data_IF_797628461502
#
_entry.id   IF_797628461502
#
_cell.length_a   1.000
_cell.length_b   1.000
_cell.length_c   1.000
_cell.angle_alpha   90.00
_cell.angle_beta   90.00
_cell.angle_gamma   90.00
#
_symmetry.space_group_name_H-M   'P 1'
#
loop_
_entity.id
_entity.type
_entity.pdbx_description
1 polymer ?
#
# COMPACT_ATOMS: atom_id res chain seq x y z
N UNK A 1 16.09 38.32 8.04
CA UNK A 1 15.47 38.01 9.73
C UNK A 1 17.00 38.49 10.47
N UNK A 2 16.51 39.09 11.57
CA UNK A 2 17.82 39.74 12.70
C UNK A 2 17.77 38.29 13.61
N UNK A 3 18.26 37.05 13.23
CA UNK A 3 19.12 36.48 14.50
C UNK A 3 18.41 35.24 14.98
N UNK A 4 17.41 35.34 15.14
CA UNK A 4 16.44 34.31 15.86
C UNK A 4 15.71 32.91 15.25
N UNK A 5 16.41 31.95 14.75
CA UNK A 5 15.41 30.86 14.56
C UNK A 5 14.52 30.57 15.49
N UNK A 6 13.50 31.39 15.18
CA UNK A 6 12.15 31.43 16.31
C UNK A 6 11.98 29.82 16.25
N UNK A 7 11.49 28.77 15.75
CA UNK A 7 11.21 27.48 15.94
C UNK A 7 12.29 26.49 16.34
N UNK A 8 13.29 27.15 16.78
CA UNK A 8 14.36 26.80 17.68
C UNK A 8 13.87 26.50 18.90
N UNK A 9 13.08 27.93 20.10
CA UNK A 9 12.56 27.70 21.05
C UNK A 9 11.09 26.43 21.40
N UNK A 10 10.97 25.92 19.85
CA UNK A 10 9.93 24.47 20.53
C UNK A 10 10.65 23.09 19.86
N UNK A 11 11.81 23.22 19.52
CA UNK A 11 12.85 22.57 19.53
C UNK A 11 12.83 21.65 18.27
N UNK A 12 12.68 22.76 17.34
CA UNK A 12 12.83 22.51 15.85
C UNK A 12 14.18 22.45 15.47
N UNK A 13 15.19 21.67 14.63
CA UNK A 13 16.61 21.53 14.42
C UNK A 13 16.73 21.74 13.21
N UNK A 14 15.69 20.88 11.73
CA UNK A 14 16.23 21.29 10.48
C UNK A 14 14.88 21.80 9.99
N UNK A 15 15.74 23.24 9.36
CA UNK A 15 15.11 23.94 8.77
C UNK A 15 14.92 23.83 7.33
N UNK A 16 13.75 24.39 6.30
CA UNK A 16 13.92 24.18 5.23
C UNK A 16 14.15 25.91 4.81
N UNK A 17 15.54 25.99 3.88
CA UNK A 17 16.27 26.71 3.72
C UNK A 17 16.16 27.22 1.96
N UNK A 18 15.82 28.21 1.44
CA UNK A 18 16.18 28.29 0.14
C UNK A 18 17.74 28.66 -0.71
N UNK A 19 18.63 28.66 -0.09
CA UNK A 19 20.00 28.73 -0.06
C UNK A 19 21.10 28.49 0.37
N UNK A 20 22.34 27.94 -0.21
CA UNK A 20 23.52 28.16 0.75
C UNK A 20 24.08 28.99 1.38
N UNK A 21 23.64 30.40 1.34
CA UNK A 21 23.29 31.75 2.14
C UNK A 21 22.59 31.56 3.21
N UNK A 22 21.41 30.85 3.39
CA UNK A 22 20.19 30.47 4.48
C UNK A 22 20.38 29.21 5.27
N UNK A 23 21.61 28.39 4.43
CA UNK A 23 22.52 27.44 5.30
C UNK A 23 23.43 28.14 5.97
N UNK A 24 24.04 28.72 5.32
CA UNK A 24 25.50 29.55 6.22
C UNK A 24 25.18 30.59 7.26
N UNK A 25 23.54 31.11 7.47
CA UNK A 25 23.03 32.38 8.50
C UNK A 25 22.58 31.21 9.59
N UNK A 26 22.36 29.75 9.07
CA UNK A 26 21.82 28.98 10.07
C UNK A 26 22.60 29.03 11.53
N UNK A 27 21.46 28.72 12.77
CA UNK A 27 22.44 28.74 13.81
C UNK A 27 23.31 27.29 13.93
N UNK A 28 24.12 27.89 15.53
CA UNK A 28 24.85 25.89 15.28
C UNK A 28 23.40 24.97 16.52
N UNK A 29 23.84 23.62 15.25
CA UNK A 29 23.17 22.80 15.94
C UNK A 29 21.82 22.38 14.92
N UNK A 30 21.14 23.64 14.44
CA UNK A 30 20.45 23.85 13.03
C UNK A 30 20.55 23.04 12.31
N UNK A 31 20.24 22.12 11.44
CA UNK A 31 20.85 21.63 9.75
C UNK A 31 19.72 22.55 8.96
N UNK A 32 20.27 22.50 7.76
CA UNK A 32 19.32 22.95 6.21
C UNK A 32 18.70 21.66 5.29
N UNK A 33 17.58 21.70 4.91
CA UNK A 33 17.09 21.24 3.77
C UNK A 33 16.64 22.09 2.78
N UNK A 34 17.76 21.92 1.94
CA UNK A 34 17.47 23.38 0.86
C UNK A 34 16.77 22.91 -0.16
N UNK A 35 15.35 24.05 -0.45
CA UNK A 35 14.40 23.90 -1.30
C UNK A 35 14.82 23.76 -3.02
N UNK A 36 14.89 23.10 -3.74
CA UNK A 36 15.51 23.11 -4.84
C UNK A 36 13.98 23.67 -6.23
N UNK A 37 12.86 22.97 -5.93
CA UNK A 37 11.57 23.15 -6.97
C UNK A 37 12.07 23.68 -8.33
N UNK A 38 13.24 22.63 -8.57
CA UNK A 38 13.08 22.63 -10.32
C UNK A 38 12.35 21.87 -11.38
N UNK A 39 12.37 20.75 -10.84
CA UNK A 39 11.73 19.73 -11.75
C UNK A 39 12.45 19.26 -13.09
N UNK A 40 12.94 19.72 -13.97
CA UNK A 40 13.13 19.91 -14.95
C UNK A 40 14.33 19.01 -15.63
N UNK A 41 14.60 18.66 -14.27
CA UNK A 41 16.08 17.06 -14.31
C UNK A 41 17.45 18.21 -14.19
N UNK A 42 18.71 17.73 -14.69
CA UNK A 42 19.91 18.34 -14.13
C UNK A 42 20.84 19.59 -15.12
N UNK A 43 19.69 20.26 -15.08
CA UNK A 43 20.15 22.02 -16.13
C UNK A 43 20.66 22.06 -15.25
N UNK A 44 21.94 23.23 -16.03
CA UNK A 44 22.57 24.17 -15.72
C UNK A 44 22.38 24.92 -14.27
N UNK A 45 21.31 25.66 -14.20
CA UNK A 45 20.78 26.09 -12.55
C UNK A 45 20.61 25.22 -11.69
N UNK A 46 20.02 23.74 -12.13
CA UNK A 46 19.91 22.76 -10.74
C UNK A 46 21.13 22.60 -10.23
N UNK A 47 22.15 21.97 -11.18
CA UNK A 47 23.98 21.89 -11.13
C UNK A 47 24.47 23.19 -10.15
N UNK A 48 23.95 24.26 -10.52
CA UNK A 48 24.80 26.30 -9.95
C UNK A 48 24.54 25.32 -8.27
N UNK A 49 22.65 25.42 -8.25
CA UNK A 49 22.47 25.23 -6.67
C UNK A 49 22.77 24.37 -6.25
N UNK A 50 22.58 23.17 -6.66
CA UNK A 50 23.21 21.98 -5.62
C UNK A 50 24.88 21.59 -5.43
N UNK A 51 25.66 22.40 -6.33
CA UNK A 51 26.95 22.59 -6.04
C UNK A 51 27.17 23.83 -5.00
N UNK A 52 26.68 24.93 -4.94
CA UNK A 52 26.87 25.90 -4.11
C UNK A 52 26.58 25.17 -2.61
N UNK A 53 26.14 24.27 -2.57
CA UNK A 53 25.80 23.40 -1.27
C UNK A 53 26.83 22.75 -0.72
N UNK A 54 27.77 22.20 -1.60
CA UNK A 54 28.71 21.39 -1.55
C UNK A 54 30.13 21.34 -0.45
N UNK A 55 30.51 20.73 0.55
CA UNK A 55 30.52 20.93 1.75
C UNK A 55 30.56 21.16 2.59
N UNK A 56 29.11 22.07 2.42
CA UNK A 56 28.75 22.89 3.73
C UNK A 56 28.31 22.20 5.21
N UNK A 57 28.53 22.53 5.85
CA UNK A 57 29.11 21.81 7.49
C UNK A 57 27.40 21.61 8.41
N UNK A 58 26.52 22.49 7.41
CA UNK A 58 25.03 22.94 7.93
C UNK A 58 24.11 21.96 6.96
N UNK A 59 24.08 21.28 5.97
CA UNK A 59 23.61 20.65 4.70
C UNK A 59 23.36 19.50 5.65
N UNK A 60 22.09 18.95 5.76
CA UNK A 60 21.33 18.02 6.08
C UNK A 60 20.92 17.48 4.52
N UNK A 61 20.31 17.86 4.14
CA UNK A 61 20.24 17.14 2.30
C UNK A 61 19.24 18.42 1.12
N UNK A 62 18.28 17.96 0.71
CA UNK A 62 17.78 18.67 -0.51
C UNK A 62 16.36 18.62 -0.22
N UNK A 63 15.42 20.11 -0.07
CA UNK A 63 13.97 19.17 -0.85
C UNK A 63 13.64 19.20 -2.32
N UNK A 64 13.39 18.58 -2.52
CA UNK A 64 13.81 18.30 -3.99
C UNK A 64 12.21 19.20 -5.00
N UNK A 65 11.09 18.81 -4.42
CA UNK A 65 9.75 19.14 -4.49
C UNK A 65 8.85 19.36 -3.72
N UNK A 66 7.46 20.53 -3.94
CA UNK A 66 6.64 20.07 -3.12
C UNK A 66 5.05 19.64 -3.89
N UNK A 67 4.53 18.85 -3.40
CA UNK A 67 3.14 18.06 -4.08
C UNK A 67 3.40 17.87 -5.65
N UNK A 68 4.29 17.62 -6.28
CA UNK A 68 4.09 17.69 -7.82
C UNK A 68 3.12 16.56 -8.04
N UNK A 69 1.97 17.55 -8.58
CA UNK A 69 1.30 16.50 -9.92
C UNK A 69 2.27 15.81 -10.79
N UNK A 70 1.71 14.51 -11.06
CA UNK A 70 2.58 13.17 -11.87
C UNK A 70 3.24 14.19 -13.51
N UNK A 71 2.12 14.73 -13.66
CA UNK A 71 1.84 15.75 -15.32
C UNK A 71 2.82 17.06 -15.32
N UNK A 72 3.10 17.66 -13.98
CA UNK A 72 4.06 18.68 -13.78
C UNK A 72 5.38 18.18 -14.38
N UNK A 73 5.65 17.46 -13.35
CA UNK A 73 7.23 16.64 -13.13
C UNK A 73 7.28 15.39 -13.58
N UNK A 74 8.41 14.91 -14.12
CA UNK A 74 8.53 13.13 -14.83
C UNK A 74 9.36 12.55 -13.85
N UNK A 75 9.02 11.75 -13.08
CA UNK A 75 9.87 10.63 -12.37
C UNK A 75 11.34 10.47 -13.00
N UNK A 76 11.64 10.64 -14.16
CA UNK A 76 12.76 10.44 -14.74
C UNK A 76 13.68 11.67 -14.37
N UNK A 77 13.09 13.24 -14.80
CA UNK A 77 14.15 14.34 -14.45
C UNK A 77 14.41 13.96 -12.70
N UNK A 78 13.42 13.46 -11.75
CA UNK A 78 13.99 13.51 -10.41
C UNK A 78 14.85 12.60 -10.24
N UNK A 79 14.53 11.39 -10.47
CA UNK A 79 16.01 10.52 -10.71
C UNK A 79 17.42 10.94 -11.49
N UNK A 80 17.31 11.84 -12.21
CA UNK A 80 18.70 12.28 -12.78
C UNK A 80 19.20 13.25 -12.18
N UNK A 81 17.76 14.20 -11.24
CA UNK A 81 17.98 15.07 -10.36
C UNK A 81 19.36 14.62 -8.87
N UNK A 82 18.70 13.34 -8.63
CA UNK A 82 18.75 12.38 -6.87
C UNK A 82 20.21 12.12 -7.89
N UNK A 83 20.49 11.43 -8.91
CA UNK A 83 21.33 10.51 -9.10
C UNK A 83 22.88 11.90 -9.12
N UNK A 84 22.62 12.91 -9.60
CA UNK A 84 23.52 14.05 -9.72
C UNK A 84 23.73 14.14 -8.21
N UNK A 85 22.46 14.86 -7.28
CA UNK A 85 23.02 15.17 -6.01
C UNK A 85 24.01 13.98 -5.30
N UNK A 86 23.35 12.73 -5.51
CA UNK A 86 24.34 11.35 -4.70
C UNK A 86 25.75 11.46 -5.19
N UNK A 87 26.11 11.75 -6.36
CA UNK A 87 27.02 11.70 -7.15
C UNK A 87 28.49 13.05 -6.59
N UNK A 88 27.45 14.12 -6.49
CA UNK A 88 28.45 15.44 -5.99
C UNK A 88 28.41 15.98 -5.01
N UNK A 89 27.58 14.99 -4.00
CA UNK A 89 27.49 15.43 -2.28
C UNK A 89 27.01 13.93 -1.95
N UNK A 90 28.04 13.03 -1.42
CA UNK A 90 27.74 11.58 -0.89
C UNK A 90 27.26 11.93 0.63
N UNK A 91 25.85 11.71 0.67
CA UNK A 91 25.12 11.29 2.24
C UNK A 91 24.10 12.63 2.31
N UNK A 92 24.39 13.29 0.96
CA UNK A 92 22.95 14.41 1.16
C UNK A 92 21.56 13.85 1.25
N UNK A 93 21.14 13.98 1.55
CA UNK A 93 19.42 13.45 2.14
C UNK A 93 18.78 13.80 0.74
N UNK A 94 17.56 12.97 0.36
CA UNK A 94 16.61 13.67 -0.50
C UNK A 94 14.96 14.08 -0.25
N UNK A 95 14.88 14.34 0.00
CA UNK A 95 13.30 14.51 0.67
C UNK A 95 12.39 15.04 -0.34
N UNK A 96 11.01 14.75 -0.54
CA UNK A 96 9.77 15.31 -1.70
C UNK A 96 8.67 15.38 -0.83
N UNK A 97 7.51 15.74 -0.81
CA UNK A 97 6.46 15.98 -0.21
C UNK A 97 5.33 15.63 -1.04
N UNK A 98 4.78 14.03 -1.04
CA UNK A 98 3.96 13.43 -2.04
C UNK A 98 2.55 14.64 -2.20
N UNK A 99 2.11 14.78 -3.53
CA UNK A 99 1.03 14.96 -3.70
C UNK A 99 -0.26 13.67 -3.72
N UNK A 100 -1.29 13.80 -2.86
CA UNK A 100 -2.08 13.19 -2.67
C UNK A 100 -3.11 13.30 -4.52
N UNK A 101 -2.78 11.96 -4.99
CA UNK A 101 -3.46 12.15 -6.32
C UNK A 101 -5.12 11.47 -6.29
N UNK A 102 -5.62 11.49 -5.49
CA UNK A 102 -7.02 11.28 -5.13
C UNK A 102 -7.94 11.85 -3.95
N UNK A 103 -8.42 11.20 -3.04
CA UNK A 103 -9.33 11.14 -1.96
C UNK A 103 -8.41 11.19 -0.63
N UNK A 104 -8.42 12.08 0.52
CA UNK A 104 -8.16 11.87 1.95
C UNK A 104 -8.55 10.12 2.30
N UNK A 105 -9.85 10.25 1.82
CA UNK A 105 -10.45 8.88 2.42
C UNK A 105 -9.52 7.74 1.54
N UNK A 106 -9.37 8.08 0.35
CA UNK A 106 -8.99 6.74 -0.64
C UNK A 106 -7.53 7.16 -1.33
N UNK A 107 -6.37 7.38 -0.17
CA UNK A 107 -5.24 8.33 -1.24
C UNK A 107 -4.34 7.65 -1.85
N UNK A 108 -3.91 7.88 -2.78
CA UNK A 108 -3.34 7.52 -3.85
C UNK A 108 -1.62 8.51 -4.33
N UNK A 109 -0.60 7.55 -4.54
CA UNK A 109 0.70 8.30 -4.35
C UNK A 109 1.48 7.72 -5.92
N UNK A 110 2.16 8.59 -6.69
CA UNK A 110 3.11 8.48 -8.03
C UNK A 110 4.51 7.79 -7.54
N UNK A 111 5.11 8.68 -7.29
CA UNK A 111 6.12 8.17 -7.04
C UNK A 111 6.84 7.79 -6.00
N UNK A 112 7.95 6.94 -5.69
CA UNK A 112 8.45 5.96 -5.44
C UNK A 112 9.86 6.15 -5.20
N UNK A 113 10.66 5.36 -4.10
CA UNK A 113 12.07 5.41 -4.14
C UNK A 113 12.52 4.56 -6.31
N UNK A 114 11.85 3.80 -6.10
CA UNK A 114 11.84 2.97 -7.38
C UNK A 114 12.29 3.97 -8.93
N UNK A 115 11.05 4.21 -8.59
CA UNK A 115 11.11 5.70 -10.30
C UNK A 115 11.51 6.81 -9.85
N UNK A 116 12.00 7.53 -8.50
CA UNK A 116 12.71 9.04 -8.69
C UNK A 116 14.31 8.79 -7.87
N UNK A 117 14.65 7.68 -7.36
CA UNK A 117 15.45 6.93 -6.23
C UNK A 117 15.65 8.13 -4.74
N UNK A 118 14.55 8.58 -5.04
CA UNK A 118 14.36 9.90 -3.52
C UNK A 118 14.43 8.78 -2.08
N UNK A 119 15.06 9.34 -1.24
CA UNK A 119 15.55 9.01 0.11
C UNK A 119 14.30 8.90 0.83
N UNK A 120 13.94 9.70 0.95
CA UNK A 120 12.19 9.93 2.14
C UNK A 120 11.35 11.26 1.56
N UNK A 121 10.44 10.61 1.92
CA UNK A 121 8.64 10.78 1.38
C UNK A 121 7.80 11.65 1.90
N UNK A 122 7.48 13.04 2.55
CA UNK A 122 6.92 13.59 3.27
C UNK A 122 4.90 13.18 3.52
N UNK A 123 4.23 12.81 3.60
CA UNK A 123 2.98 12.31 3.49
C UNK A 123 2.54 13.38 4.32
N UNK A 124 1.21 14.32 4.07
CA UNK A 124 0.46 15.54 4.40
C UNK A 124 -0.81 15.48 4.84
N UNK A 125 -1.55 14.12 5.07
CA UNK A 125 -2.94 14.24 5.54
C UNK A 125 -3.20 14.96 6.74
N UNK A 126 -3.92 16.25 6.01
CA UNK A 126 -4.19 17.06 7.62
C UNK A 126 -5.91 16.83 7.56
N UNK A 127 -5.88 16.01 9.26
CA UNK A 127 -7.29 15.99 9.86
C UNK A 127 -7.84 16.96 9.96
N UNK A 128 -7.82 18.09 10.47
CA UNK A 128 -9.10 19.13 10.79
C UNK A 128 -8.94 19.93 9.79
N UNK A 129 -10.70 19.79 9.26
CA UNK A 129 -10.59 20.62 7.90
C UNK A 129 -12.14 20.25 7.30
N UNK A 130 -12.53 20.97 6.60
CA UNK A 130 -13.61 21.46 6.22
C UNK A 130 -14.66 20.35 5.84
N UNK A 131 -13.76 19.61 5.41
CA UNK A 131 -14.23 18.24 3.94
C UNK A 131 -14.30 17.26 4.41
N UNK A 132 -14.03 16.80 5.57
CA UNK A 132 -14.30 15.79 6.00
C UNK A 132 -15.75 16.19 7.38
N UNK A 133 -16.03 14.70 8.24
CA UNK A 133 -17.30 14.56 8.41
C UNK A 133 -16.92 15.51 9.99
N UNK A 134 -17.72 16.04 10.02
CA UNK A 134 -17.67 16.92 11.69
C UNK A 134 -16.03 17.96 11.78
N UNK A 135 -15.83 17.99 10.74
CA UNK A 135 -14.25 18.81 10.52
C UNK A 135 -13.04 18.30 11.13
N UNK A 136 -13.12 16.62 11.11
CA UNK A 136 -11.89 16.19 12.46
C UNK A 136 -12.42 14.56 11.39
N UNK A 137 -10.68 14.14 10.66
CA UNK A 137 -10.88 12.53 11.15
C UNK A 137 -9.54 12.18 10.77
N UNK A 138 -8.85 11.41 11.87
CA UNK A 138 -7.50 11.07 12.48
C UNK A 138 -7.14 9.61 11.10
N UNK A 139 -8.41 9.12 10.68
CA UNK A 139 -7.89 8.20 10.03
C UNK A 139 -7.30 8.30 8.74
N UNK A 140 -7.42 9.40 8.49
CA UNK A 140 -6.90 10.25 6.72
C UNK A 140 -5.24 9.84 6.76
N UNK A 141 -4.50 10.04 8.30
CA UNK A 141 -3.18 9.66 8.27
C UNK A 141 -2.92 8.45 7.97
N UNK A 142 -3.58 6.84 8.78
CA UNK A 142 -3.01 5.89 8.23
C UNK A 142 -3.87 5.29 7.24
N UNK A 143 -4.70 5.67 6.56
CA UNK A 143 -5.11 5.72 5.20
C UNK A 143 -3.81 6.24 3.96
N UNK A 144 -3.02 7.47 4.26
CA UNK A 144 -2.35 7.80 3.54
C UNK A 144 -0.72 6.89 3.51
N UNK A 145 -0.32 6.44 5.06
CA UNK A 145 0.66 5.46 5.15
C UNK A 145 0.53 4.23 4.82
N UNK A 146 -0.25 4.08 4.53
CA UNK A 146 -1.04 2.43 3.82
C UNK A 146 -1.20 2.70 2.31
N UNK A 147 -1.72 3.66 1.78
CA UNK A 147 -1.37 3.85 0.50
C UNK A 147 -0.33 3.99 -0.14
N UNK A 148 0.50 5.15 0.76
CA UNK A 148 2.11 5.14 0.33
C UNK A 148 2.90 3.63 0.00
N UNK A 149 3.14 2.70 1.39
CA UNK A 149 3.28 0.87 1.13
C UNK A 149 3.03 0.55 -0.22
N UNK A 150 1.47 0.21 0.11
CA UNK A 150 0.70 0.42 -1.69
C UNK A 150 1.51 0.57 -2.81
N UNK A 151 2.16 1.87 -2.71
CA UNK A 151 2.79 2.44 -3.77
C UNK A 151 4.09 1.67 -4.12
N UNK A 152 4.44 1.46 -2.84
CA UNK A 152 5.78 0.89 -2.84
C UNK A 152 7.33 2.13 -2.32
N UNK A 153 6.48 2.73 -1.38
CA UNK A 153 7.33 3.75 -0.30
C UNK A 153 7.31 2.80 0.85
N UNK A 154 8.81 2.48 1.62
CA UNK A 154 8.91 1.22 2.21
C UNK A 154 8.58 2.78 3.39
N UNK A 155 8.21 1.99 4.77
CA UNK A 155 7.53 2.93 6.16
C UNK A 155 8.85 3.69 6.40
N UNK A 156 10.25 2.78 6.69
CA UNK A 156 11.38 3.54 7.05
C UNK A 156 11.55 5.24 5.91
N UNK A 157 11.04 5.18 4.91
CA UNK A 157 11.02 6.10 3.82
C UNK A 157 10.06 7.21 4.43
N UNK A 158 9.11 7.16 4.96
CA UNK A 158 7.89 7.79 5.16
C UNK A 158 8.49 9.41 6.16
N UNK A 159 7.98 10.10 5.47
CA UNK A 159 8.56 11.68 6.77
C UNK A 159 6.86 12.04 7.11
N UNK A 160 6.08 12.06 8.53
CA UNK A 160 5.24 12.68 8.54
C UNK A 160 5.41 14.45 8.72
N UNK A 161 4.37 14.66 8.10
CA UNK A 161 3.78 16.17 7.86
C UNK A 161 2.86 16.58 8.76
N UNK A 162 3.22 16.87 9.92
CA UNK A 162 2.18 17.59 10.88
C UNK A 162 1.29 19.15 10.79
N UNK A 163 0.00 18.71 10.59
CA UNK A 163 -0.97 19.99 10.41
C UNK A 163 -0.63 21.43 11.89
N UNK A 164 0.10 22.21 11.21
CA UNK A 164 0.44 23.31 11.81
C UNK A 164 -0.46 24.98 11.48
N UNK A 165 -1.47 24.58 10.63
CA UNK A 165 -1.79 25.70 10.09
C UNK A 165 -3.91 25.92 9.85
N UNK A 166 -4.23 26.75 9.55
CA UNK A 166 -5.41 26.95 9.08
C UNK A 166 -5.78 28.34 8.92
N UNK A 167 -7.27 28.30 8.21
CA UNK A 167 -7.83 29.64 7.90
C UNK A 167 -6.94 30.72 6.36
N UNK A 168 -7.14 31.83 6.74
CA UNK A 168 -7.09 32.83 5.65
C UNK A 168 -7.43 32.74 4.18
N UNK A 169 -6.21 31.73 3.43
CA UNK A 169 -6.18 31.52 1.83
C UNK A 169 -6.51 29.96 2.29
N UNK A 170 -6.37 29.41 2.97
CA UNK A 170 -6.38 28.10 3.61
C UNK A 170 -7.29 27.91 4.27
N UNK A 171 -8.90 27.90 3.30
CA UNK A 171 -9.99 27.99 3.84
C UNK A 171 -10.53 26.64 4.37
N UNK A 172 -10.14 25.66 3.63
CA UNK A 172 -10.60 24.24 3.82
C UNK A 172 -9.81 23.53 5.32
N UNK A 173 -8.42 23.95 5.65
CA UNK A 173 -7.67 23.65 6.66
C UNK A 173 -7.89 24.56 7.90
N UNK A 174 -7.85 24.07 8.94
CA UNK A 174 -8.36 24.30 10.33
C UNK A 174 -6.93 24.49 11.10
N UNK A 175 -6.79 25.23 11.69
CA UNK A 175 -5.62 24.91 13.25
C UNK A 175 -5.74 24.13 14.29
N UNK A 176 -5.37 23.41 14.30
CA UNK A 176 -5.56 22.17 15.37
C UNK A 176 -6.02 22.70 16.69
N UNK A 177 -6.75 22.54 17.55
CA UNK A 177 -6.19 22.76 19.03
C UNK A 177 -5.35 21.67 19.57
N UNK A 178 -4.36 22.38 20.88
CA UNK A 178 -4.02 21.34 21.57
C UNK A 178 -4.10 19.94 21.41
N UNK A 179 -5.12 19.60 21.90
CA UNK A 179 -5.98 18.26 21.94
C UNK A 179 -5.73 17.32 20.80
N UNK A 180 -6.53 18.12 19.80
CA UNK A 180 -6.47 17.79 18.63
C UNK A 180 -4.81 17.12 17.67
N UNK A 181 -3.66 18.49 18.35
CA UNK A 181 -2.66 18.17 17.78
C UNK A 181 -2.09 17.24 18.42
N UNK A 182 -2.03 17.01 19.99
CA UNK A 182 -1.33 15.73 20.44
C UNK A 182 -2.21 14.19 19.97
N UNK A 183 -3.27 14.37 19.87
CA UNK A 183 -3.59 13.28 18.79
C UNK A 183 -3.26 13.00 17.37
N UNK A 184 -2.96 13.58 16.77
CA UNK A 184 -2.47 13.41 15.02
C UNK A 184 -0.85 13.23 15.71
N UNK A 185 -0.08 13.78 16.73
CA UNK A 185 1.02 13.38 16.95
C UNK A 185 0.95 11.70 17.19
N UNK A 186 0.33 11.61 18.41
CA UNK A 186 -0.06 10.08 18.58
C UNK A 186 -0.49 9.01 17.43
N UNK A 187 -1.21 9.94 16.95
CA UNK A 187 -1.48 9.05 15.32
C UNK A 187 -0.42 8.72 14.10
N UNK A 188 0.39 9.24 13.92
CA UNK A 188 1.70 9.24 13.36
C UNK A 188 2.48 8.47 14.25
N UNK A 189 2.83 8.86 15.43
CA UNK A 189 3.42 8.01 16.41
C UNK A 189 3.12 6.26 16.00
N UNK A 190 1.96 5.41 15.92
CA UNK A 190 1.64 4.52 15.52
C UNK A 190 1.81 3.81 14.11
N UNK A 191 1.60 4.92 12.87
CA UNK A 191 2.27 4.39 12.04
C UNK A 191 3.42 4.79 11.23
N UNK A 192 3.87 5.26 12.05
CA UNK A 192 5.74 5.65 11.68
C UNK A 192 6.18 6.09 12.88
N UNK A 193 6.67 5.18 13.20
CA UNK A 193 7.39 5.24 14.98
C UNK A 193 8.64 5.81 14.96
N UNK A 194 9.13 5.56 13.67
CA UNK A 194 10.81 5.67 13.55
C UNK A 194 11.37 6.16 12.39
N UNK A 195 10.38 7.63 12.37
CA UNK A 195 11.23 8.53 11.00
C UNK A 195 12.18 8.96 11.26
N UNK A 196 12.90 9.74 9.94
CA UNK A 196 14.10 9.99 9.65
C UNK A 196 14.09 11.56 11.11
N UNK A 197 12.73 12.17 10.41
CA UNK A 197 12.62 13.44 10.96
C UNK A 197 11.25 13.66 10.77
N UNK A 198 10.69 14.56 11.41
CA UNK A 198 9.12 14.98 11.27
C UNK A 198 9.01 16.67 10.91
N UNK A 199 8.13 16.96 9.96
CA UNK A 199 8.39 18.31 8.95
C UNK A 199 6.97 18.95 9.57
N UNK A 200 6.76 20.04 9.51
CA UNK A 200 5.44 21.20 9.78
C UNK A 200 5.19 22.04 9.17
N UNK A 201 4.18 21.61 7.78
CA UNK A 201 4.00 22.77 7.43
C UNK A 201 2.65 23.73 7.47
N UNK A 202 2.80 25.08 8.20
CA UNK A 202 3.90 25.71 8.21
C UNK A 202 4.21 26.25 9.61
N UNK A 203 5.71 26.82 9.42
CA UNK A 203 5.35 27.48 11.33
C UNK A 203 4.88 28.68 11.43
N UNK A 204 5.16 29.24 10.46
CA UNK A 204 4.23 30.95 10.89
C UNK A 204 3.22 31.24 9.84
N UNK A 205 2.58 32.45 10.06
CA UNK A 205 1.83 32.90 9.30
C UNK A 205 1.79 33.15 7.77
N UNK A 206 1.02 32.34 7.00
CA UNK A 206 0.98 32.98 5.62
C UNK A 206 -0.28 32.85 5.23
N UNK A 207 -0.60 34.28 4.32
CA UNK A 207 -2.28 34.07 3.23
C UNK A 207 -2.93 34.19 4.30
N UNK A 208 -2.96 35.44 5.33
CA UNK A 208 -3.72 35.80 6.35
C UNK A 208 -4.41 34.34 7.25
N UNK A 209 -3.41 33.30 7.36
CA UNK A 209 -3.72 32.02 8.35
C UNK A 209 -3.59 32.20 9.71
N UNK A 210 -4.28 31.47 10.73
CA UNK A 210 -3.32 30.85 11.49
C UNK A 210 -2.18 29.53 11.86
N UNK A 211 -1.36 29.90 12.30
CA UNK A 211 -0.14 28.90 12.31
C UNK A 211 0.26 28.43 13.70
N UNK A 212 1.46 27.74 13.91
CA UNK A 212 1.77 27.49 15.26
C UNK A 212 2.47 27.99 15.77
N UNK A 213 3.19 29.47 15.28
CA UNK A 213 3.85 30.20 15.73
C UNK A 213 3.47 31.28 16.70
N UNK A 214 1.63 31.37 16.11
CA UNK A 214 0.97 32.32 16.69
C UNK A 214 0.03 31.45 18.26
N UNK A 215 -0.05 30.49 18.62
CA UNK A 215 -0.65 29.89 19.83
C UNK A 215 0.48 29.32 20.71
N UNK A 216 0.25 30.05 21.46
CA UNK A 216 1.49 29.63 22.60
C UNK A 216 1.13 27.87 23.55
N UNK A 217 -0.61 28.00 23.50
CA UNK A 217 -0.10 26.42 23.98
C UNK A 217 -0.59 24.93 23.06
N UNK A 218 -0.84 25.23 21.81
CA UNK A 218 0.06 24.69 20.33
C UNK A 218 1.18 24.15 20.58
N UNK A 219 1.93 25.43 20.26
CA UNK A 219 3.65 25.51 20.45
C UNK A 219 4.14 25.01 22.14
N UNK A 220 3.48 24.95 23.07
CA UNK A 220 3.50 24.04 24.08
C UNK A 220 3.70 22.61 23.66
N UNK A 221 2.52 21.73 22.98
CA UNK A 221 2.85 20.32 22.51
C UNK A 221 3.36 20.21 21.81
N UNK A 222 3.92 20.78 20.72
CA UNK A 222 5.20 20.92 19.63
C UNK A 222 6.42 20.43 20.15
N UNK A 223 6.55 21.49 21.18
CA UNK A 223 7.80 21.36 22.14
C UNK A 223 7.83 20.49 23.28
N UNK A 224 6.98 19.65 23.68
CA UNK A 224 6.99 19.01 24.07
C UNK A 224 7.41 17.68 24.19
N UNK A 225 6.58 17.33 22.50
CA UNK A 225 6.82 16.02 21.41
C UNK A 225 8.57 16.50 20.89
N UNK A 226 8.92 17.37 20.37
CA UNK A 226 10.34 17.42 20.03
C UNK A 226 11.16 17.37 21.68
N UNK A 227 11.17 17.74 22.66
CA UNK A 227 11.33 17.32 23.76
C UNK A 227 11.94 15.56 23.99
N UNK A 228 10.74 14.93 23.56
CA UNK A 228 10.82 13.24 23.62
C UNK A 228 11.71 12.72 23.07
N UNK A 229 12.24 13.20 22.07
CA UNK A 229 12.51 13.07 20.49
C UNK A 229 13.98 13.76 20.30
N UNK A 230 15.13 13.65 21.09
CA UNK A 230 16.48 14.48 20.87
C UNK A 230 16.96 13.87 19.70
N UNK A 231 17.48 15.23 18.75
CA UNK A 231 18.38 14.69 17.52
C UNK A 231 19.36 13.81 17.77
N UNK A 232 19.51 12.70 17.00
CA UNK A 232 20.24 11.65 16.84
C UNK A 232 21.04 12.53 15.54
N UNK A 233 22.34 12.24 15.79
CA UNK A 233 23.22 12.66 14.09
C UNK A 233 22.93 11.51 13.27
N UNK A 234 22.40 12.59 12.08
CA UNK A 234 22.37 11.15 10.97
C UNK A 234 23.22 10.50 10.52
N UNK A 235 23.28 9.49 11.03
CA UNK A 235 23.88 8.04 10.43
C UNK A 235 23.57 8.22 9.07
N UNK A 236 24.56 8.17 8.27
CA UNK A 236 24.10 7.60 6.68
C UNK A 236 23.12 6.48 6.31
N UNK A 237 22.32 7.05 5.67
CA UNK A 237 21.11 5.80 5.62
C UNK A 237 22.64 4.28 5.20
N UNK A 238 22.38 3.55 5.89
CA UNK A 238 23.47 2.26 5.31
C UNK A 238 23.16 2.24 3.58
N UNK A 239 24.63 2.06 3.30
CA UNK A 239 24.20 1.48 1.94
C UNK A 239 23.67 0.48 1.48
N UNK A 240 23.20 -0.44 0.51
CA UNK A 240 22.41 -1.42 0.38
C UNK A 240 23.46 -2.84 0.45
N UNK A 241 23.46 -2.88 1.84
CA UNK A 241 24.07 -4.44 2.21
C UNK A 241 22.80 -5.29 2.33
N UNK A 242 22.51 -6.23 2.34
CA UNK A 242 21.32 -6.99 2.55
C UNK A 242 21.20 -6.32 4.38
N UNK A 243 19.86 -6.15 4.85
CA UNK A 243 19.67 -6.10 6.19
C UNK A 243 19.50 -7.03 6.26
N UNK A 244 19.89 -7.95 7.74
CA UNK A 244 19.20 -9.39 8.35
C UNK A 244 17.98 -8.41 8.65
N UNK A 245 16.98 -9.33 8.65
CA UNK A 245 15.45 -9.52 8.58
C UNK A 245 14.81 -8.29 9.47
N UNK A 246 13.80 -7.56 9.15
CA UNK A 246 13.63 -6.60 10.40
C UNK A 246 12.88 -7.55 11.20
N UNK A 247 13.00 -7.48 12.80
CA UNK A 247 12.16 -8.11 13.40
C UNK A 247 10.66 -8.26 12.97
N UNK A 248 9.65 -9.06 13.15
CA UNK A 248 8.42 -9.37 12.29
C UNK A 248 7.54 -8.04 12.53
N UNK A 249 7.35 -7.24 11.79
CA UNK A 249 5.87 -7.10 12.24
C UNK A 249 5.01 -7.36 11.52
N UNK A 250 3.89 -7.68 12.26
CA UNK A 250 2.73 -8.41 12.09
C UNK A 250 2.01 -8.19 11.01
N UNK A 251 2.15 -8.81 10.07
CA UNK A 251 1.77 -8.51 8.69
C UNK A 251 -0.41 -9.51 8.70
N UNK A 252 -1.24 -8.93 8.13
CA UNK A 252 -2.50 -9.30 8.14
C UNK A 252 -1.83 -11.51 7.59
N UNK A 253 -2.68 -12.31 7.88
CA UNK A 253 -2.73 -13.75 7.32
C UNK A 253 -3.04 -13.54 5.82
N UNK A 254 -2.29 -14.40 4.98
CA UNK A 254 -2.58 -14.74 3.26
C UNK A 254 -3.32 -16.04 3.19
N UNK A 255 -4.45 -15.71 2.57
CA UNK A 255 -5.40 -16.85 1.94
C UNK A 255 -5.36 -17.43 0.55
N UNK A 256 -4.99 -18.21 0.17
CA UNK A 256 -5.06 -18.77 -0.88
C UNK A 256 -5.98 -20.19 -1.18
N UNK A 257 -6.78 -19.86 -2.22
CA UNK A 257 -7.92 -20.60 -3.27
C UNK A 257 -7.05 -21.34 -4.35
N UNK A 258 -6.67 -22.79 -4.32
CA UNK A 258 -6.51 -23.27 -5.81
C UNK A 258 -7.53 -22.95 -7.00
N UNK A 259 -8.16 -23.09 -6.83
CA UNK A 259 -10.06 -22.69 -7.65
C UNK A 259 -10.77 -22.04 -7.60
N UNK A 260 -11.36 -21.21 -8.02
CA UNK A 260 -12.22 -20.07 -7.73
C UNK A 260 -13.49 -20.57 -8.07
N UNK A 261 -13.67 -21.81 -8.69
CA UNK A 261 -14.81 -22.44 -9.11
C UNK A 261 -14.34 -23.89 -8.77
N UNK A 262 -15.58 -24.59 -8.30
CA UNK A 262 -15.68 -26.30 -7.86
C UNK A 262 -16.86 -26.48 -8.06
N UNK A 263 -17.06 -28.17 -8.33
CA UNK A 263 -17.99 -28.48 -8.80
C UNK A 263 -18.13 -29.88 -8.21
N UNK A 264 -19.01 -30.14 -7.55
CA UNK A 264 -19.45 -31.30 -6.60
C UNK A 264 -20.79 -32.06 -6.84
N UNK A 265 -20.27 -32.99 -7.21
CA UNK A 265 -21.30 -34.45 -7.41
C UNK A 265 -22.47 -34.24 -5.85
N UNK A 266 -24.01 -34.48 -6.32
CA UNK A 266 -24.84 -34.76 -5.06
C UNK A 266 -24.22 -35.95 -4.68
N UNK A 267 -23.99 -35.83 -2.81
CA UNK A 267 -23.84 -36.56 -2.15
C UNK A 267 -22.00 -37.01 -2.15
N UNK A 268 -21.46 -36.24 -3.25
CA UNK A 268 -20.34 -36.42 -3.53
C UNK A 268 -19.26 -35.42 -2.44
N UNK A 269 -17.72 -35.58 -2.44
CA UNK A 269 -17.50 -34.67 -1.58
C UNK A 269 -15.74 -34.06 -2.50
N UNK A 270 -15.38 -33.20 -1.95
CA UNK A 270 -14.47 -32.31 -3.11
C UNK A 270 -13.63 -31.46 -2.13
N UNK A 271 -11.84 -31.34 -2.31
CA UNK A 271 -11.13 -30.92 -1.67
C UNK A 271 -11.60 -29.09 -1.82
N UNK A 272 -11.33 -28.25 -1.20
CA UNK A 272 -11.51 -26.87 -1.19
C UNK A 272 -10.22 -26.02 -1.92
N UNK A 273 -8.94 -26.64 -1.46
CA UNK A 273 -7.88 -26.12 -2.19
C UNK A 273 -7.39 -25.27 -1.37
N UNK A 274 -8.00 -24.53 -0.14
CA UNK A 274 -7.60 -23.60 0.73
C UNK A 274 -6.75 -23.65 1.72
N UNK A 275 -5.51 -23.12 1.47
CA UNK A 275 -4.51 -22.62 1.82
C UNK A 275 -4.08 -21.63 2.73
N UNK A 276 -3.44 -21.49 4.02
CA UNK A 276 -3.28 -20.29 4.93
C UNK A 276 -1.91 -20.13 5.18
N UNK A 277 -1.44 -18.62 4.99
CA UNK A 277 -0.14 -18.89 5.29
C UNK A 277 -0.39 -17.70 6.33
N UNK A 278 -0.07 -17.82 8.25
CA UNK A 278 0.20 -17.19 8.97
C UNK A 278 1.97 -16.48 9.04
N UNK A 279 1.73 -15.23 8.77
CA UNK A 279 2.58 -14.29 8.95
C UNK A 279 3.59 -14.79 10.68
N UNK A 280 5.05 -14.12 10.06
CA UNK A 280 5.71 -14.35 11.28
C UNK A 280 5.42 -13.44 12.61
N UNK A 281 5.34 -14.01 13.88
CA UNK A 281 4.44 -13.35 14.93
C UNK A 281 3.01 -13.62 14.76
N UNK A 282 2.58 -14.23 13.82
CA UNK A 282 0.96 -14.25 14.25
C UNK A 282 0.95 -15.43 15.40
N UNK A 283 -0.09 -15.54 16.49
CA UNK A 283 -0.21 -15.88 17.55
C UNK A 283 -1.46 -16.92 17.69
N UNK A 284 -2.75 -16.21 17.31
CA UNK A 284 -4.23 -16.64 16.99
C UNK A 284 -4.58 -16.65 15.76
N UNK A 285 -4.57 -17.22 14.32
CA UNK A 285 -5.12 -16.97 13.02
C UNK A 285 -6.39 -17.97 12.98
N UNK A 286 -7.00 -17.10 12.92
CA UNK A 286 -8.74 -17.67 12.77
C UNK A 286 -9.48 -17.49 10.78
N UNK A 287 -9.64 -18.17 10.70
CA UNK A 287 -10.02 -18.76 8.77
C UNK A 287 -11.58 -18.67 9.38
N UNK A 288 -12.33 -17.85 8.84
CA UNK A 288 -13.68 -17.62 8.54
C UNK A 288 -14.40 -17.79 7.04
N UNK A 289 -15.35 -19.00 7.23
CA UNK A 289 -15.97 -19.13 5.97
C UNK A 289 -17.31 -18.77 6.12
N UNK A 290 -18.18 -18.34 5.42
CA UNK A 290 -19.27 -17.57 4.99
C UNK A 290 -19.88 -18.12 3.90
N UNK A 291 -21.35 -18.38 3.76
CA UNK A 291 -21.98 -18.84 2.45
C UNK A 291 -22.48 -20.08 2.16
N UNK A 292 -22.03 -20.74 3.23
CA UNK A 292 -21.89 -22.40 3.20
C UNK A 292 -23.25 -22.64 3.24
N UNK A 293 -23.81 -23.38 2.63
CA UNK A 293 -25.40 -24.01 2.03
C UNK A 293 -25.96 -24.85 3.37
N UNK A 294 -26.91 -24.90 3.80
CA UNK A 294 -27.11 -25.84 5.22
C UNK A 294 -27.20 -27.29 4.95
N UNK A 295 -27.38 -27.60 3.27
CA UNK A 295 -26.90 -29.28 2.75
C UNK A 295 -25.51 -29.67 2.88
N UNK A 296 -25.06 -28.58 2.99
CA UNK A 296 -23.26 -28.91 2.97
C UNK A 296 -22.48 -28.53 4.25
N UNK A 297 -21.33 -29.92 4.03
CA UNK A 297 -20.55 -29.78 5.47
C UNK A 297 -19.36 -29.34 5.05
N UNK A 298 -18.21 -28.63 5.83
CA UNK A 298 -16.68 -28.88 5.69
C UNK A 298 -16.39 -29.72 6.75
N UNK A 299 -15.48 -30.19 6.31
CA UNK A 299 -14.58 -31.51 7.34
C UNK A 299 -12.95 -31.48 7.16
N UNK A 300 -12.53 -31.08 8.74
CA UNK A 300 -10.57 -30.98 8.04
C UNK A 300 -10.23 -32.50 8.28
N UNK A 301 -9.02 -32.45 7.88
CA UNK A 301 -7.69 -33.70 7.82
C UNK A 301 -7.16 -33.39 9.11
N UNK A 302 -7.38 -32.56 9.96
CA UNK A 302 -6.45 -32.70 11.62
C UNK A 302 -6.88 -33.90 12.51
N UNK A 303 -8.35 -33.24 12.79
CA UNK A 303 -8.81 -34.06 13.39
C UNK A 303 -10.42 -34.67 13.28
N UNK A 304 -10.24 -34.64 11.84
CA UNK A 304 -11.97 -35.09 11.35
C UNK A 304 -12.94 -34.60 11.44
N UNK A 305 -13.11 -32.84 12.35
CA UNK A 305 -14.06 -32.65 13.06
C UNK A 305 -14.60 -31.82 11.72
N UNK A 306 -16.19 -32.15 12.14
CA UNK A 306 -17.03 -31.74 10.51
C UNK A 306 -17.44 -30.21 10.81
N UNK A 307 -17.80 -29.40 10.57
CA UNK A 307 -18.63 -28.07 10.25
C UNK A 307 -19.45 -27.65 9.27
N UNK A 308 -20.80 -27.31 10.45
CA UNK A 308 -22.03 -26.88 9.26
C UNK A 308 -22.62 -25.45 10.06
N UNK A 309 -23.33 -24.86 8.71
CA UNK A 309 -23.66 -23.90 9.06
C UNK A 309 -23.35 -22.49 8.16
N UNK A 310 -23.72 -21.31 7.97
CA UNK A 310 -24.19 -20.23 7.07
C UNK A 310 -22.37 -19.72 7.41
N UNK A 311 -21.77 -19.26 8.50
CA UNK A 311 -20.78 -19.10 8.84
C UNK A 311 -19.76 -20.03 9.87
N UNK A 312 -18.92 -20.42 9.66
CA UNK A 312 -17.89 -21.10 10.38
C UNK A 312 -16.57 -20.82 10.46
N UNK A 313 -15.91 -20.52 11.53
CA UNK A 313 -14.32 -20.36 11.50
C UNK A 313 -13.57 -21.76 12.30
N UNK A 314 -12.61 -21.46 11.99
CA UNK A 314 -11.53 -23.20 12.08
C UNK A 314 -9.94 -22.05 12.79
N UNK A 315 -9.16 -22.51 12.54
CA UNK A 315 -8.09 -22.84 13.40
C UNK A 315 -7.03 -23.12 12.06
N UNK A 316 -6.14 -22.47 11.77
CA UNK A 316 -4.86 -22.43 10.34
C UNK A 316 -4.43 -23.86 10.71
N UNK A 317 -4.13 -24.39 11.69
CA UNK A 317 -3.90 -25.88 11.56
C UNK A 317 -5.25 -26.58 10.71
N UNK A 318 -6.63 -26.34 11.22
CA UNK A 318 -7.31 -27.24 10.53
C UNK A 318 -7.25 -26.91 9.01
N UNK A 319 -7.53 -25.59 8.70
CA UNK A 319 -7.23 -25.22 7.30
C UNK A 319 -6.14 -26.09 6.38
N UNK A 320 -4.57 -25.51 6.63
CA UNK A 320 -3.68 -25.98 6.44
C UNK A 320 -3.48 -27.80 6.26
N UNK A 321 -4.57 -28.54 7.26
CA UNK A 321 -4.29 -29.92 7.41
C UNK A 321 -5.03 -30.39 5.52
N UNK A 322 -6.10 -29.32 5.18
CA UNK A 322 -6.83 -29.62 4.37
C UNK A 322 -8.10 -29.83 4.30
N UNK A 323 -9.22 -29.22 3.40
CA UNK A 323 -10.83 -29.06 3.99
C UNK A 323 -11.39 -29.85 3.00
N UNK A 324 -12.37 -30.87 3.01
CA UNK A 324 -12.84 -31.67 2.41
C UNK A 324 -14.88 -30.80 1.96
N UNK A 325 -15.44 -30.82 1.30
CA UNK A 325 -16.90 -30.08 1.46
C UNK A 325 -17.36 -31.54 1.03
N UNK A 326 -18.46 -32.05 1.62
CA UNK A 326 -19.61 -33.02 1.27
C UNK A 326 -20.64 -32.28 1.63
N UNK A 327 -21.31 -33.06 0.25
CA UNK A 327 -22.71 -32.08 -0.34
C UNK A 327 -23.75 -33.79 0.04
N UNK A 328 -24.79 -32.71 0.73
CA UNK A 328 -25.84 -33.49 1.43
C UNK A 328 -27.25 -33.44 0.47
N UNK A 329 -26.85 -32.42 -0.83
CA UNK A 329 -28.11 -32.36 -1.55
C UNK A 329 -28.76 -33.54 -1.83
N UNK A 330 -29.94 -33.31 -1.92
CA UNK A 330 -30.99 -34.74 -2.40
C UNK A 330 -32.08 -33.91 -3.35
N UNK A 331 -32.13 -33.23 -3.93
CA UNK A 331 -33.13 -32.64 -4.33
C UNK A 331 -32.87 -32.17 -6.04
N UNK A 332 -33.55 -32.34 -7.26
CA UNK A 332 -33.68 -32.15 -8.67
C UNK A 332 -33.17 -30.50 -7.95
N UNK A 333 -32.06 -30.43 -8.99
CA UNK A 333 -31.30 -29.06 -9.55
C UNK A 333 -29.74 -28.96 -9.59
N UNK A 334 -29.17 -27.73 -10.07
CA UNK A 334 -27.69 -27.14 -9.57
C UNK A 334 -27.39 -26.34 -9.20
N UNK A 335 -28.07 -26.29 -8.09
CA UNK A 335 -27.56 -24.77 -7.03
C UNK A 335 -26.10 -24.62 -7.36
N UNK A 336 -26.05 -23.53 -7.28
CA UNK A 336 -24.90 -22.64 -7.01
C UNK A 336 -24.65 -21.83 -5.47
N UNK A 337 -23.50 -21.74 -4.74
CA UNK A 337 -22.92 -21.41 -3.62
C UNK A 337 -22.07 -20.43 -3.60
N UNK A 338 -21.59 -19.15 -2.95
CA UNK A 338 -20.47 -18.75 -3.38
C UNK A 338 -19.76 -18.55 -1.84
N UNK A 339 -18.68 -19.15 -1.46
CA UNK A 339 -18.16 -19.06 -0.20
C UNK A 339 -17.75 -17.95 -0.31
N UNK A 340 -17.15 -17.25 0.88
CA UNK A 340 -16.50 -15.57 1.21
C UNK A 340 -15.53 -16.12 2.20
N UNK A 341 -14.43 -16.43 2.30
CA UNK A 341 -13.27 -16.51 2.96
C UNK A 341 -12.31 -15.43 3.90
N UNK A 342 -11.98 -15.03 4.92
CA UNK A 342 -11.13 -14.56 5.74
C UNK A 342 -10.77 -15.04 6.48
N UNK A 343 -9.02 -14.91 6.49
CA UNK A 343 -8.81 -14.92 8.09
C UNK A 343 -8.06 -13.85 8.68
N UNK A 344 -8.12 -13.54 9.64
CA UNK A 344 -7.80 -12.84 10.88
C UNK A 344 -6.89 -13.19 12.45
N UNK A 345 -5.99 -12.42 12.30
CA UNK A 345 -5.10 -12.72 13.95
C UNK A 345 -5.31 -11.29 14.87
N UNK A 346 -5.19 -11.40 15.92
CA UNK A 346 -5.25 -10.13 16.70
C UNK A 346 -4.07 -10.21 17.72
N UNK A 347 -3.20 -9.29 17.73
CA UNK A 347 -1.99 -9.28 17.98
C UNK A 347 -1.61 -7.44 18.57
N UNK A 348 -1.21 -7.57 19.99
CA UNK A 348 -1.79 -6.41 20.73
C UNK A 348 -3.17 -5.93 20.87
N UNK A 349 -4.11 -6.75 20.91
CA UNK A 349 -5.40 -5.83 20.26
C UNK A 349 -6.43 -5.35 19.38
N UNK A 350 -5.21 -5.43 18.20
CA UNK A 350 -5.40 -4.51 17.29
C UNK A 350 -5.47 -6.30 15.95
N UNK A 351 -6.96 -6.60 15.33
CA UNK A 351 -6.97 -7.15 14.66
C UNK A 351 -6.69 -7.14 13.05
N UNK A 352 -5.68 -7.92 12.58
CA UNK A 352 -5.24 -7.98 11.48
C UNK A 352 -6.10 -8.92 10.34
N UNK A 353 -6.45 -8.56 9.26
CA UNK A 353 -7.91 -9.22 8.30
C UNK A 353 -7.15 -9.80 7.08
N UNK A 354 -7.49 -10.72 6.53
CA UNK A 354 -6.84 -10.98 4.88
C UNK A 354 -7.57 -10.09 3.94
N UNK A 355 -7.75 -9.68 2.75
CA UNK A 355 -7.77 -9.94 1.61
C UNK A 355 -9.23 -10.87 1.66
N UNK A 356 -10.58 -10.58 1.67
CA UNK A 356 -11.07 -11.75 0.91
C UNK A 356 -11.51 -12.48 -0.17
N UNK A 357 -11.04 -13.82 0.46
CA UNK A 357 -11.44 -14.50 -1.03
C UNK A 357 -12.87 -15.27 -1.24
N UNK A 358 -12.73 -15.33 -2.63
CA UNK A 358 -14.60 -16.08 -3.21
C UNK A 358 -14.20 -17.00 -3.65
N UNK A 359 -14.86 -17.94 -3.70
CA UNK A 359 -14.74 -19.49 -4.53
C UNK A 359 -16.32 -19.75 -4.65
N UNK A 360 -17.11 -20.21 -6.20
CA UNK A 360 -18.29 -21.13 -6.14
C UNK A 360 -18.14 -21.90 -5.97
N UNK A 361 -19.19 -22.49 -5.34
CA UNK A 361 -19.49 -23.94 -5.42
C UNK A 361 -21.00 -24.38 -6.47
N UNK A 362 -20.87 -24.71 -6.77
CA UNK A 362 -21.45 -26.00 -8.12
C UNK A 362 -21.94 -27.30 -8.06
N UNK A 363 -23.40 -27.45 -7.80
CA UNK A 363 -23.52 -28.63 -7.69
C UNK A 363 -23.85 -29.56 -9.47
N UNK A 364 -23.22 -30.61 -9.72
CA UNK A 364 -22.89 -31.39 -11.25
C UNK A 364 -24.45 -32.05 -11.33
N UNK A 365 -24.82 -32.14 -12.69
CA UNK A 365 -26.07 -33.27 -12.60
C UNK A 365 -25.38 -34.82 -12.44
N UNK A 366 -25.69 -35.47 -12.02
CA UNK A 366 -25.22 -37.25 -11.58
C UNK A 366 -25.31 -38.16 -13.00
N UNK A 367 -24.37 -37.76 -13.88
CA UNK A 367 -23.79 -38.67 -15.13
C UNK A 367 -22.92 -38.50 -15.57
N UNK A 368 -22.09 -39.40 -15.53
CA UNK A 368 -21.29 -39.84 -16.28
C UNK A 368 -19.76 -39.14 -16.44
N UNK A 369 -18.68 -39.80 -15.68
CA UNK A 369 -17.47 -39.89 -15.80
C UNK A 369 -16.71 -41.09 -15.45
N UNK A 370 -17.65 -42.36 -15.40
CA UNK A 370 -17.16 -43.93 -15.65
C UNK A 370 -17.13 -44.02 -16.82
N UNK A 371 -17.73 -43.64 -17.58
CA UNK A 371 -18.36 -43.88 -19.48
C UNK A 371 -17.17 -43.82 -20.39
N UNK A 372 -16.24 -42.46 -20.40
CA UNK A 372 -15.55 -41.62 -21.41
C UNK A 372 -13.96 -42.93 -21.75
N UNK A 373 -13.65 -43.36 -20.19
CA UNK A 373 -12.78 -44.34 -20.42
C UNK A 373 -13.17 -46.07 -20.99
N UNK A 374 -14.35 -46.32 -20.86
CA UNK A 374 -14.98 -47.42 -21.29
C UNK A 374 -15.63 -47.74 -22.84
N UNK A 375 -15.99 -46.60 -23.32
CA UNK A 375 -16.07 -46.14 -24.77
C UNK A 375 -15.11 -45.88 -25.82
N UNK A 376 -13.76 -45.52 -24.75
CA UNK A 376 -12.41 -45.44 -25.61
C UNK A 376 -12.11 -46.80 -25.69
N UNK A 377 -11.80 -47.77 -24.83
CA UNK A 377 -11.85 -49.24 -24.76
C UNK A 377 -12.69 -50.06 -25.72
N UNK A 378 -13.54 -50.09 -25.87
CA UNK A 378 -14.74 -50.87 -26.72
C UNK A 378 -14.52 -50.03 -28.50
N UNK A 379 -13.91 -49.20 -28.66
CA UNK A 379 -13.69 -49.00 -29.96
C UNK A 379 -12.03 -48.67 -30.23
N UNK A 380 -11.17 -48.89 -29.39
CA UNK A 380 -9.74 -49.42 -29.76
C UNK A 380 -9.90 -50.67 -29.86
N UNK A 381 -10.87 -51.67 -29.59
CA UNK A 381 -10.71 -53.22 -29.88
C UNK A 381 -11.88 -53.80 -30.75
N UNK A 382 -12.65 -52.85 -31.34
CA UNK A 382 -13.58 -53.13 -32.50
C UNK A 382 -12.40 -53.37 -34.11
N UNK A 383 -11.66 -52.96 -34.19
CA UNK A 383 -10.88 -52.21 -35.52
C UNK A 383 -9.27 -53.07 -35.49
N UNK A 384 -9.37 -54.81 -35.52
CA UNK A 384 -8.72 -55.59 -36.39
C UNK A 384 -9.51 -56.80 -36.89
N UNK A 385 -10.26 -56.77 -37.88
CA UNK A 385 -11.14 -57.42 -38.52
C UNK A 385 -11.48 -57.06 -39.84
N UNK A 386 -11.09 -56.96 -40.71
CA UNK A 386 -10.73 -57.57 -42.20
C UNK A 386 -12.34 -56.82 -42.71
N UNK A 387 -11.90 -56.64 -44.21
CA UNK A 387 -13.03 -56.57 -45.63
C UNK A 387 -14.15 -55.66 -45.53
N UNK A 388 -13.88 -54.65 -46.22
CA UNK A 388 -14.44 -54.08 -47.37
C UNK A 388 -16.10 -53.80 -47.64
N UNK A 389 -16.33 -52.71 -47.46
CA UNK A 389 -17.05 -51.42 -47.67
C UNK A 389 -17.74 -50.36 -47.23
N UNK A 390 -18.40 -49.41 -48.34
CA UNK A 390 -18.55 -47.92 -48.13
C UNK A 390 -19.43 -47.74 -47.26
N UNK A 391 -19.37 -46.93 -46.89
CA UNK A 391 -20.35 -45.76 -46.12
C UNK A 391 -19.93 -44.52 -45.48
N UNK A 392 -20.50 -43.63 -45.65
CA UNK A 392 -20.36 -41.84 -45.44
C UNK A 392 -20.84 -41.68 -44.58
N UNK A 393 -20.14 -40.58 -43.57
CA UNK A 393 -20.92 -39.78 -42.29
C UNK A 393 -20.19 -38.36 -43.01
N UNK A 394 -21.22 -37.79 -42.94
CA UNK A 394 -20.66 -35.99 -43.44
C UNK A 394 -20.45 -34.85 -41.94
N UNK A 395 -19.76 -34.77 -42.18
CA UNK A 395 -18.95 -33.62 -41.27
C UNK A 395 -19.48 -31.57 -42.19
N UNK A 396 -19.96 -31.28 -41.88
CA UNK A 396 -20.55 -29.81 -42.40
C UNK A 396 -19.59 -28.84 -41.75
N UNK A 397 -18.94 -28.17 -42.71
CA UNK A 397 -18.24 -27.37 -42.52
C UNK A 397 -18.26 -26.06 -43.20
N UNK A 398 -18.72 -24.94 -42.49
CA UNK A 398 -18.96 -23.21 -42.44
C UNK A 398 -17.44 -22.60 -42.27
N UNK A 399 -16.65 -22.23 -42.94
CA UNK A 399 -17.00 -21.64 -44.28
C UNK A 399 -15.69 -20.12 -44.11
N UNK A 400 -14.89 -20.54 -44.33
CA UNK A 400 -14.10 -19.00 -44.35
C UNK A 400 -13.88 -18.80 -46.17
N UNK A 401 -14.08 -17.20 -45.69
CA UNK A 401 -13.61 -16.53 -47.27
C UNK A 401 -12.67 -15.21 -46.88
N UNK A 402 -11.73 -15.50 -47.66
CA UNK A 402 -10.54 -14.25 -47.25
C UNK A 402 -11.09 -12.84 -48.36
N UNK A 403 -10.73 -12.16 -47.97
CA UNK A 403 -9.86 -11.10 -49.18
C UNK A 403 -9.38 -10.04 -48.44
N UNK A 404 -7.83 -9.92 -48.17
CA UNK A 404 -6.63 -8.81 -48.80
C UNK A 404 -7.22 -7.15 -48.17
N UNK A 405 -5.93 -7.44 -47.49
CA UNK A 405 -5.12 -6.08 -47.42
C UNK A 405 -5.26 -4.27 -47.30
N UNK A 406 -4.65 -3.73 -46.42
CA UNK A 406 -3.88 -2.77 -46.36
C UNK A 406 -3.74 -1.93 -44.70
N UNK A 407 -2.76 -1.58 -44.35
CA UNK A 407 -2.14 -0.59 -43.19
C UNK A 407 -2.44 0.94 -43.83
N UNK A 408 -3.03 1.31 -42.92
CA UNK A 408 -1.96 2.82 -42.64
C UNK A 408 -2.39 3.70 -40.82
N UNK A 409 -1.20 4.45 -40.50
CA UNK A 409 -1.66 5.20 -39.65
C UNK A 409 -0.96 6.68 -39.80
N UNK A 410 -1.07 8.08 -39.49
CA UNK A 410 -1.49 8.40 -38.31
C UNK A 410 -2.17 10.16 -38.24
N UNK A 411 -2.88 10.57 -37.66
CA UNK A 411 -2.60 12.05 -36.88
C UNK A 411 -4.09 12.34 -36.34
N UNK A 412 -3.30 13.20 -35.22
CA UNK A 412 -3.77 14.75 -34.61
C UNK A 412 -5.64 15.06 -35.06
N UNK A 413 -6.55 15.21 -33.32
CA UNK A 413 -6.70 16.66 -32.94
C UNK A 413 -6.28 16.63 -31.55
#
# INVERSE_FOLDING_TARGET
>A
MNGDYAPGSAGFNLADVGSADELNALPSGVKGLVYLGMTDGVTAAFKAAVDACKGNPNLYGFYMVDEPGASATTAANLKAEVAYIKANIPGAITYMTEQNLSSETNPSFYYTPANTGIDLYGLDPYPVQTNVPNNLDYNIIPLAVAAAQKAGIPLASIVPVYQAFGGGGYDTYILPTPEQAQQILATWASVTPNPAFDFAYSWGTQNGDTALATDPSLLAVFAAHNASNPPVDPTPAPDPTPVPDPTPHPQPPTLTIADTTLTVAPHGSIDLGIKETAPAGATNVKVTITGLPRYETITDKLDGKTFSGSSITLTAAQVNSGLTLTSNYRRSGHPTATLTLTASDTVAGVAYTSTAQSMTIATSSTAAQTSQLALLNQAMAGDFGATSGAASLSVAATGLDQDHGVLSSPRHH
#
